data_IF_289015460881
#
_entry.id   IF_289015460881
#
_cell.length_a   1.000
_cell.length_b   1.000
_cell.length_c   1.000
_cell.angle_alpha   90.00
_cell.angle_beta   90.00
_cell.angle_gamma   90.00
#
_symmetry.space_group_name_H-M   'P 1'
#
loop_
_entity.id
_entity.type
_entity.pdbx_description
1 polymer ?
#
# COMPACT_ATOMS: atom_id res chain seq x y z
N UNK A 1 13.07 27.84 -10.02
CA UNK A 1 11.91 26.92 -9.45
C UNK A 1 12.18 25.70 -9.18
N UNK A 2 12.29 25.09 -8.32
CA UNK A 2 11.48 23.86 -7.84
C UNK A 2 10.04 23.66 -8.39
N UNK A 3 10.34 22.03 -9.23
CA UNK A 3 9.14 21.08 -9.89
C UNK A 3 8.31 21.02 -8.94
N UNK A 4 6.91 21.62 -8.76
CA UNK A 4 5.69 21.61 -8.03
C UNK A 4 5.15 19.91 -7.72
N UNK A 5 5.59 19.07 -8.94
CA UNK A 5 5.43 17.62 -9.31
C UNK A 5 6.06 17.20 -7.85
N UNK A 6 7.43 17.66 -7.67
CA UNK A 6 8.73 16.69 -6.23
C UNK A 6 8.15 17.47 -5.48
N UNK A 7 7.75 18.60 -4.62
CA UNK A 7 7.51 19.02 -3.56
C UNK A 7 6.09 18.17 -2.89
N UNK A 8 4.93 17.98 -4.10
CA UNK A 8 3.73 17.27 -3.59
C UNK A 8 4.43 15.96 -3.66
N UNK A 9 5.15 15.05 -4.57
CA UNK A 9 5.30 14.06 -4.06
C UNK A 9 6.16 13.41 -3.20
N UNK A 10 7.00 13.97 -2.51
CA UNK A 10 7.81 14.16 -0.94
C UNK A 10 6.42 14.13 -0.01
N UNK A 11 5.66 15.07 -0.33
CA UNK A 11 4.79 15.26 0.92
C UNK A 11 3.34 13.58 0.73
N UNK A 12 3.32 13.27 -0.43
CA UNK A 12 2.82 11.79 -0.48
C UNK A 12 3.27 10.78 -0.20
N UNK A 13 4.71 10.96 -0.02
CA UNK A 13 5.42 9.57 0.64
C UNK A 13 5.52 9.70 2.00
N UNK A 14 5.58 11.23 3.10
CA UNK A 14 5.49 11.14 4.27
C UNK A 14 3.89 10.56 4.62
N UNK A 15 2.89 11.36 3.99
CA UNK A 15 1.91 10.69 4.09
C UNK A 15 1.56 9.34 4.35
N UNK A 16 2.55 8.60 3.30
CA UNK A 16 2.26 7.37 3.13
C UNK A 16 2.95 6.76 4.11
N UNK A 17 4.27 6.88 4.41
CA UNK A 17 4.70 6.63 5.86
C UNK A 17 4.50 6.40 7.29
N UNK A 18 3.17 7.97 7.22
CA UNK A 18 2.03 7.80 8.48
C UNK A 18 1.02 7.02 8.38
N UNK A 19 0.72 7.31 7.15
CA UNK A 19 -0.35 5.72 6.88
C UNK A 19 -0.04 4.55 7.26
N UNK A 20 1.00 4.18 6.82
CA UNK A 20 1.47 2.73 6.81
C UNK A 20 1.89 2.38 8.60
N UNK A 21 2.12 3.46 9.26
CA UNK A 21 2.59 3.66 10.96
C UNK A 21 0.79 3.15 11.47
N UNK A 22 -0.13 4.16 10.92
CA UNK A 22 -1.64 3.91 11.72
C UNK A 22 -1.80 2.77 11.15
N UNK A 23 -1.86 2.12 10.24
CA UNK A 23 -2.36 0.49 9.80
C UNK A 23 -1.59 -0.13 10.55
N UNK A 24 -0.10 -0.54 10.88
CA UNK A 24 0.55 -1.25 11.62
C UNK A 24 -0.81 -0.85 13.39
N UNK A 25 -0.26 0.06 13.80
CA UNK A 25 -1.00 0.71 15.23
C UNK A 25 -2.70 0.11 15.13
N UNK A 26 -3.44 0.23 13.61
CA UNK A 26 -4.67 -0.28 13.68
C UNK A 26 -4.86 -1.93 13.88
N UNK A 27 -3.64 -2.58 13.27
CA UNK A 27 -3.46 -4.29 13.46
C UNK A 27 -3.31 -4.27 14.34
N UNK A 28 -2.58 -4.22 15.34
CA UNK A 28 -2.47 -4.28 16.54
C UNK A 28 -3.61 -4.55 17.81
N UNK A 29 -4.21 -3.06 17.51
CA UNK A 29 -5.60 -2.98 17.90
C UNK A 29 -6.85 -3.95 17.95
N UNK A 30 -6.62 -4.35 16.34
CA UNK A 30 -7.76 -5.10 16.01
C UNK A 30 -7.36 -6.41 16.54
N UNK A 31 -6.31 -7.19 17.06
CA UNK A 31 -6.08 -8.60 17.77
C UNK A 31 -5.94 -8.18 19.09
N UNK A 32 -6.61 -7.04 19.18
CA UNK A 32 -6.75 -7.88 21.33
C UNK A 32 -8.28 -7.53 21.49
N UNK A 33 -8.58 -7.66 22.52
CA UNK A 33 -9.67 -7.95 23.14
C UNK A 33 -9.49 -6.76 23.61
N UNK A 34 -10.80 -5.18 23.54
CA UNK A 34 -10.32 -4.25 24.02
C UNK A 34 -10.61 -3.46 25.16
N UNK A 35 -10.11 -2.71 25.87
CA UNK A 35 -10.53 -2.06 27.30
C UNK A 35 -11.30 -0.96 26.53
N UNK A 36 -11.96 0.15 27.12
CA UNK A 36 -12.93 1.26 26.65
C UNK A 36 -12.05 2.08 26.05
N UNK A 37 -10.86 2.23 26.86
CA UNK A 37 -9.45 3.50 26.49
C UNK A 37 -8.67 2.95 25.34
N UNK A 38 -8.82 1.32 24.54
CA UNK A 38 -8.44 1.20 23.92
C UNK A 38 -9.07 1.20 22.46
N UNK A 39 -10.50 1.00 22.79
CA UNK A 39 -11.48 1.17 22.08
C UNK A 39 -11.34 2.45 21.21
N UNK A 40 -11.20 3.51 22.41
CA UNK A 40 -11.46 5.55 21.79
C UNK A 40 -10.17 5.73 21.28
N UNK A 41 -8.67 5.27 21.55
CA UNK A 41 -7.69 4.81 20.61
C UNK A 41 -7.63 4.41 19.47
N UNK A 42 -8.63 3.18 19.46
CA UNK A 42 -8.57 2.49 17.67
C UNK A 42 -9.88 3.43 17.09
N UNK A 43 -10.77 4.18 17.50
CA UNK A 43 -11.75 5.00 16.64
C UNK A 43 -10.80 5.98 16.28
N UNK A 44 -10.11 6.49 17.35
CA UNK A 44 -8.93 7.56 17.04
C UNK A 44 -8.13 7.05 15.80
N UNK A 45 -7.70 6.15 15.63
CA UNK A 45 -6.78 5.75 14.59
C UNK A 45 -7.35 5.33 13.48
N UNK A 46 -8.74 4.88 13.65
CA UNK A 46 -9.33 4.70 12.07
C UNK A 46 -9.52 5.95 11.87
N UNK A 47 -9.92 6.60 12.66
CA UNK A 47 -10.40 8.29 11.75
C UNK A 47 -9.10 8.90 11.05
N UNK A 48 -7.95 8.61 11.33
CA UNK A 48 -7.06 9.04 11.88
C UNK A 48 -6.01 8.96 9.67
N UNK A 49 -6.49 7.52 10.00
CA UNK A 49 -5.94 6.88 8.69
C UNK A 49 -7.14 6.91 7.90
N UNK A 50 -8.30 7.03 8.15
CA UNK A 50 -9.21 7.49 7.11
C UNK A 50 -8.76 8.66 6.10
N UNK A 51 -8.64 10.03 6.84
CA UNK A 51 -8.41 10.74 6.98
C UNK A 51 -7.06 11.31 6.21
N UNK A 52 -5.80 10.90 6.64
CA UNK A 52 -4.78 10.52 5.71
C UNK A 52 -4.84 10.04 4.10
N UNK A 53 -5.82 9.12 4.21
CA UNK A 53 -6.01 8.09 3.41
C UNK A 53 -6.29 9.12 2.19
N UNK A 54 -7.75 9.88 2.37
CA UNK A 54 -8.50 10.48 1.99
C UNK A 54 -7.90 11.74 1.25
N UNK A 55 -6.73 12.47 1.89
CA UNK A 55 -6.02 13.36 1.82
C UNK A 55 -4.89 12.83 0.95
N UNK A 56 -4.20 11.74 0.93
CA UNK A 56 -3.31 11.04 -0.39
C UNK A 56 -3.92 11.28 -1.11
N UNK A 57 -5.47 10.74 -1.35
CA UNK A 57 -5.60 10.26 -2.69
C UNK A 57 -6.33 11.87 -3.88
N UNK A 58 -6.85 12.85 -2.85
CA UNK A 58 -6.81 13.72 -3.36
C UNK A 58 -5.00 14.25 -4.13
N UNK A 59 -4.15 14.46 -3.39
CA UNK A 59 -3.04 14.70 -3.96
C UNK A 59 -2.92 13.49 -4.95
N UNK A 60 -2.82 12.40 -5.05
CA UNK A 60 -2.71 11.73 -6.08
C UNK A 60 -3.55 11.69 -7.49
N UNK A 61 -4.75 12.22 -7.40
CA UNK A 61 -5.39 13.00 -8.46
C UNK A 61 -4.72 14.11 -8.94
N UNK A 62 -4.88 14.56 -7.88
CA UNK A 62 -4.06 16.37 -8.94
C UNK A 62 -2.56 15.96 -9.06
N UNK A 63 -1.59 14.93 -8.98
CA UNK A 63 -0.55 14.50 -9.60
C UNK A 63 -0.81 13.67 -10.78
N UNK A 64 -1.93 13.14 -11.03
CA UNK A 64 -2.41 12.19 -12.05
C UNK A 64 -2.76 13.14 -13.33
N UNK A 65 -3.42 14.76 -12.52
CA UNK A 65 -3.52 15.43 -13.49
C UNK A 65 -2.91 16.30 -14.71
N UNK A 66 -2.13 16.57 -12.97
CA UNK A 66 0.06 16.97 -13.76
C UNK A 66 0.29 16.46 -15.09
N UNK A 67 0.79 14.95 -14.69
CA UNK A 67 1.06 13.90 -15.48
C UNK A 67 0.36 13.92 -16.75
N UNK A 68 -0.71 14.27 -16.39
CA UNK A 68 -1.67 14.04 -18.20
C UNK A 68 -1.34 15.33 -18.64
N UNK A 69 -1.55 16.06 -18.28
CA UNK A 69 -1.27 17.94 -19.14
C UNK A 69 0.20 17.74 -19.27
N UNK A 70 1.41 17.20 -18.29
CA UNK A 70 2.52 17.23 -18.89
C UNK A 70 3.01 16.54 -20.75
N UNK A 71 1.62 14.88 -20.66
CA UNK A 71 1.70 14.38 -21.14
C UNK A 71 1.36 14.68 -22.98
N UNK A 72 0.16 15.84 -22.57
CA UNK A 72 -0.24 16.86 -24.13
C UNK A 72 0.59 17.44 -24.23
N UNK A 73 1.32 18.08 -23.59
CA UNK A 73 2.52 19.21 -23.95
C UNK A 73 3.76 19.50 -23.10
N UNK A 74 4.25 18.30 -23.60
CA UNK A 74 5.68 18.06 -22.94
C UNK A 74 6.64 19.07 -23.05
N UNK A 75 6.58 20.16 -24.23
CA UNK A 75 7.73 20.99 -24.50
C UNK A 75 7.45 22.25 -23.50
N UNK A 76 6.21 22.54 -23.15
CA UNK A 76 5.92 23.62 -22.13
C UNK A 76 6.72 23.47 -20.71
N UNK A 77 6.71 22.00 -20.37
CA UNK A 77 7.15 21.31 -19.27
C UNK A 77 8.74 20.81 -18.78
N UNK A 78 9.22 21.14 -20.47
CA UNK A 78 10.71 20.52 -20.34
C UNK A 78 10.70 19.15 -19.74
N UNK A 79 9.82 18.62 -19.92
CA UNK A 79 9.94 16.98 -19.66
C UNK A 79 10.43 16.25 -20.88
N UNK A 80 11.22 15.20 -20.01
CA UNK A 80 11.63 14.35 -20.87
C UNK A 80 11.00 13.06 -21.25
N UNK A 81 10.46 11.93 -21.95
CA UNK A 81 9.32 11.23 -21.99
C UNK A 81 9.77 10.22 -21.04
N UNK A 82 10.96 9.87 -20.46
CA UNK A 82 11.50 9.63 -18.97
C UNK A 82 10.86 9.42 -17.76
N UNK A 83 11.05 11.11 -17.46
CA UNK A 83 10.50 11.56 -16.33
C UNK A 83 8.78 11.51 -16.17
N UNK A 84 8.56 11.75 -17.85
CA UNK A 84 6.38 11.32 -17.23
C UNK A 84 6.54 9.87 -17.28
N UNK A 85 7.35 9.01 -17.79
CA UNK A 85 6.81 7.74 -17.35
C UNK A 85 7.11 7.18 -16.09
N UNK A 86 8.42 7.78 -15.20
CA UNK A 86 9.08 7.48 -13.90
C UNK A 86 7.91 8.21 -12.94
N UNK A 87 7.05 9.66 -13.17
CA UNK A 87 5.63 9.92 -12.72
C UNK A 87 4.50 8.88 -12.37
N UNK A 88 4.44 8.75 -14.00
CA UNK A 88 2.97 7.67 -14.23
C UNK A 88 3.40 6.55 -13.30
N UNK A 89 4.84 5.95 -13.34
CA UNK A 89 4.46 4.56 -12.59
C UNK A 89 4.57 5.17 -10.82
N UNK A 90 4.95 6.16 -10.41
CA UNK A 90 4.89 6.53 -9.07
C UNK A 90 3.34 6.57 -9.09
N UNK A 91 2.89 7.38 -9.45
CA UNK A 91 1.20 7.59 -9.39
C UNK A 91 0.73 6.39 -9.22
N UNK A 92 0.80 5.53 -10.08
CA UNK A 92 0.08 4.57 -10.78
C UNK A 92 0.51 3.24 -9.24
N UNK A 93 1.91 2.80 -8.47
CA UNK A 93 1.82 2.24 -7.67
C UNK A 93 1.52 2.84 -6.09
N UNK A 94 1.27 4.10 -6.05
CA UNK A 94 0.84 5.28 -5.12
C UNK A 94 -0.34 4.26 -4.59
N UNK A 95 -1.14 4.79 -5.83
CA UNK A 95 -2.81 4.11 -6.15
C UNK A 95 -3.31 2.90 -5.86
N UNK A 96 -2.08 1.88 -6.13
CA UNK A 96 -2.36 0.57 -5.84
C UNK A 96 -2.35 0.47 -4.20
N UNK A 97 -1.40 0.52 -3.62
CA UNK A 97 -0.93 0.56 -2.42
C UNK A 97 -1.75 1.34 -1.21
N UNK A 98 -2.80 2.31 -1.69
CA UNK A 98 -3.83 2.81 -1.39
C UNK A 98 -5.13 1.67 -1.19
N UNK A 99 -5.28 1.46 -2.54
CA UNK A 99 -6.29 0.55 -2.45
C UNK A 99 -6.02 -0.87 -1.61
N UNK A 100 -4.81 -1.29 -1.86
CA UNK A 100 -4.35 -2.30 -0.88
C UNK A 100 -4.87 -2.31 0.63
N UNK A 101 -4.80 -0.83 0.87
CA UNK A 101 -4.52 -0.45 2.37
C UNK A 101 -6.30 -0.23 2.65
N UNK A 102 -6.50 0.33 1.57
CA UNK A 102 -8.41 0.09 1.92
C UNK A 102 -8.87 -0.95 1.88
N UNK A 103 -8.51 -2.35 1.22
CA UNK A 103 -9.21 -3.33 1.47
C UNK A 103 -9.30 -4.40 2.73
N UNK A 104 -7.79 -3.94 3.25
CA UNK A 104 -7.50 -4.21 4.63
C UNK A 104 -8.10 -4.23 5.69
N UNK A 105 -8.98 -2.50 5.42
CA UNK A 105 -9.84 -1.65 6.50
C UNK A 105 -11.27 -2.20 6.19
N UNK A 106 -12.04 -2.30 4.81
CA UNK A 106 -12.99 -2.93 4.38
C UNK A 106 -13.12 -4.55 4.49
N UNK A 107 -12.57 -5.25 5.10
CA UNK A 107 -12.36 -6.25 5.15
C UNK A 107 -11.77 -7.07 6.88
N UNK A 108 -12.87 -6.54 7.42
CA UNK A 108 -12.47 -6.65 9.02
C UNK A 108 -13.15 -8.14 9.25
N UNK A 109 -12.37 -9.55 9.25
CA UNK A 109 -12.63 -10.62 9.43
C UNK A 109 -13.66 -11.16 8.73
N UNK A 110 -14.45 -11.07 7.44
CA UNK A 110 -15.56 -11.87 7.22
C UNK A 110 -15.68 -13.35 7.87
N UNK A 111 -14.57 -13.90 8.58
CA UNK A 111 -14.68 -15.06 9.42
C UNK A 111 -15.70 -14.90 10.56
N UNK A 112 -15.93 -13.60 11.33
CA UNK A 112 -16.79 -14.04 12.94
C UNK A 112 -18.37 -13.73 13.09
N UNK A 113 -18.90 -13.61 11.62
CA UNK A 113 -20.45 -13.24 10.96
C UNK A 113 -21.07 -14.52 10.92
N UNK A 114 -20.61 -15.51 11.25
CA UNK A 114 -21.74 -17.18 11.26
C UNK A 114 -21.53 -18.02 12.54
N UNK A 115 -21.71 -17.38 13.48
CA UNK A 115 -22.31 -17.70 14.77
C UNK A 115 -24.32 -17.68 14.94
N UNK A 116 -24.72 -16.96 14.18
CA UNK A 116 -26.00 -17.05 14.26
C UNK A 116 -26.61 -17.99 13.26
N UNK A 117 -27.29 -19.79 14.00
CA UNK A 117 -28.65 -20.18 13.41
C UNK A 117 -28.08 -21.74 13.82
N UNK A 118 -29.05 -22.08 15.07
CA UNK A 118 -28.94 -23.73 14.62
C UNK A 118 -29.07 -24.37 16.40
N UNK A 119 -29.84 -23.73 17.28
CA UNK A 119 -30.09 -24.19 18.57
C UNK A 119 -31.82 -24.50 18.48
N UNK A 120 -32.52 -24.84 17.77
CA UNK A 120 -33.80 -25.41 17.67
C UNK A 120 -33.95 -26.80 17.08
N UNK A 121 -35.13 -27.81 18.16
CA UNK A 121 -35.18 -28.95 18.22
C UNK A 121 -33.98 -29.86 17.85
N UNK A 122 -34.25 -30.96 18.83
CA UNK A 122 -34.39 -31.76 19.53
C UNK A 122 -34.79 -32.30 20.39
N UNK A 123 -35.67 -32.99 21.24
CA UNK A 123 -35.81 -33.75 22.09
C UNK A 123 -37.08 -34.02 22.19
N UNK A 124 -37.95 -34.84 21.55
CA UNK A 124 -39.29 -35.66 21.38
C UNK A 124 -39.12 -36.58 22.45
N UNK A 125 -39.70 -37.05 23.35
CA UNK A 125 -40.71 -38.18 23.65
C UNK A 125 -39.59 -39.37 23.68
N UNK A 126 -39.33 -40.06 24.76
CA UNK A 126 -39.72 -41.05 25.17
C UNK A 126 -39.36 -41.48 27.12
N UNK A 127 -39.94 -41.89 27.47
CA UNK A 127 -41.09 -42.04 29.09
C UNK A 127 -40.01 -43.16 29.59
N UNK A 128 -40.01 -42.40 30.95
CA UNK A 128 -39.81 -43.32 32.03
C UNK A 128 -38.89 -44.55 32.39
N UNK A 129 -37.67 -44.01 33.65
CA UNK A 129 -37.86 -44.98 35.01
C UNK A 129 -37.72 -44.49 36.09
N UNK A 130 -38.43 -44.46 36.84
CA UNK A 130 -38.25 -43.76 38.73
C UNK A 130 -36.84 -44.27 39.36
N UNK A 131 -36.76 -43.14 40.43
CA UNK A 131 -36.08 -43.22 41.00
C UNK A 131 -35.62 -41.96 42.05
N UNK A 132 -35.99 -41.13 43.05
CA UNK A 132 -36.42 -41.57 44.43
C UNK A 132 -35.64 -40.93 45.04
N UNK A 133 -36.00 -39.64 45.86
CA UNK A 133 -36.05 -38.95 47.30
C UNK A 133 -34.81 -38.16 46.95
N UNK A 134 -35.47 -36.45 47.34
CA UNK A 134 -35.22 -35.77 48.04
C UNK A 134 -35.92 -34.27 48.05
N UNK A 135 -36.38 -34.16 49.48
CA UNK A 135 -36.48 -32.39 49.96
C UNK A 135 -36.49 -31.39 49.00
N UNK A 136 -37.31 -30.12 49.07
CA UNK A 136 -37.48 -28.79 49.83
C UNK A 136 -36.24 -28.23 49.59
N UNK A 137 -36.37 -27.08 48.98
CA UNK A 137 -36.22 -25.72 48.99
C UNK A 137 -36.08 -25.19 48.33
N UNK A 138 -36.66 -23.66 48.39
CA UNK A 138 -36.84 -22.40 47.56
C UNK A 138 -35.76 -21.83 47.73
N UNK A 139 -34.68 -21.71 46.63
CA UNK A 139 -33.78 -20.71 46.60
C UNK A 139 -33.14 -20.64 45.55
N UNK A 140 -34.29 -20.66 44.26
CA UNK A 140 -33.67 -20.18 42.98
C UNK A 140 -34.32 -18.70 42.25
N UNK A 141 -34.68 -17.88 43.14
CA UNK A 141 -34.90 -16.77 42.94
C UNK A 141 -33.33 -16.28 42.83
N UNK A 142 -32.58 -16.22 43.70
CA UNK A 142 -31.22 -15.35 43.63
C UNK A 142 -30.74 -15.48 42.61
N UNK A 143 -29.89 -17.05 42.36
CA UNK A 143 -29.50 -17.17 41.31
C UNK A 143 -29.88 -17.05 39.59
N UNK A 144 -31.06 -16.82 39.63
CA UNK A 144 -31.75 -16.14 38.20
C UNK A 144 -31.35 -14.57 38.00
N UNK A 145 -31.36 -14.06 39.20
CA UNK A 145 -31.14 -12.55 39.62
C UNK A 145 -29.53 -12.21 38.91
N UNK A 146 -28.59 -12.82 39.44
CA UNK A 146 -27.04 -12.77 39.21
C UNK A 146 -26.72 -13.27 37.48
N UNK A 147 -27.55 -14.40 37.29
CA UNK A 147 -27.58 -14.58 35.77
C UNK A 147 -28.07 -13.64 34.89
N UNK A 148 -29.57 -12.93 35.12
CA UNK A 148 -29.66 -11.68 34.71
C UNK A 148 -29.18 -10.45 34.18
N UNK A 149 -28.09 -10.17 35.51
CA UNK A 149 -27.27 -9.13 35.79
C UNK A 149 -25.95 -9.02 34.74
N UNK A 150 -25.37 -10.56 34.63
CA UNK A 150 -24.33 -10.43 33.98
C UNK A 150 -25.20 -10.85 32.57
N UNK A 151 -26.15 -11.47 31.91
CA UNK A 151 -26.65 -11.17 30.54
C UNK A 151 -26.92 -9.73 30.34
N UNK A 152 -27.78 -8.61 31.05
CA UNK A 152 -27.53 -7.38 30.98
C UNK A 152 -26.52 -6.49 30.97
N UNK A 153 -25.32 -6.91 31.48
CA UNK A 153 -23.94 -6.71 31.31
C UNK A 153 -23.78 -6.79 29.87
N UNK A 154 -24.11 -8.09 30.13
CA UNK A 154 -22.94 -8.49 28.25
C UNK A 154 -23.84 -7.95 27.27
N UNK A 155 -25.17 -7.79 27.07
CA UNK A 155 -26.15 -7.42 26.31
C UNK A 155 -25.54 -5.86 25.88
N UNK A 156 -25.64 -4.94 27.14
CA UNK A 156 -25.13 -3.15 27.10
C UNK A 156 -23.47 -3.29 26.60
N UNK A 157 -22.72 -4.45 26.23
CA UNK A 157 -21.39 -4.12 25.97
C UNK A 157 -21.41 -5.00 24.08
N UNK A 158 -22.34 -5.65 23.94
CA UNK A 158 -22.74 -6.08 22.97
C UNK A 158 -23.43 -5.34 21.95
N UNK A 159 -24.18 -4.09 22.43
CA UNK A 159 -24.92 -3.15 22.16
C UNK A 159 -24.39 -1.86 21.83
N UNK A 160 -22.96 -1.54 22.66
CA UNK A 160 -22.14 -0.82 22.65
C UNK A 160 -20.62 -1.19 21.20
N UNK A 161 -20.55 -2.46 21.12
CA UNK A 161 -20.08 -2.56 20.08
C UNK A 161 -21.11 -3.09 18.28
N UNK A 162 -22.18 -3.26 18.38
CA UNK A 162 -23.16 -2.87 17.57
C UNK A 162 -23.08 -1.28 16.84
N UNK A 163 -23.56 -0.39 17.29
CA UNK A 163 -23.38 1.37 17.59
C UNK A 163 -21.91 1.53 16.90
N UNK A 164 -20.71 1.07 17.01
CA UNK A 164 -19.65 0.74 16.87
C UNK A 164 -19.08 0.38 15.30
N UNK A 165 -19.97 -0.30 14.52
CA UNK A 165 -20.02 -1.14 13.23
C UNK A 165 -20.66 -0.21 12.40
N UNK A 166 -21.63 1.01 13.41
CA UNK A 166 -22.13 1.49 12.12
C UNK A 166 -21.57 2.97 11.92
N UNK A 167 -20.90 3.71 12.62
CA UNK A 167 -20.11 4.42 13.01
C UNK A 167 -18.53 4.40 11.88
N UNK A 168 -17.92 3.18 11.82
CA UNK A 168 -17.00 2.43 10.92
C UNK A 168 -18.00 2.20 9.39
N UNK A 169 -18.95 1.63 9.65
CA UNK A 169 -20.07 1.10 7.96
C UNK A 169 -19.66 2.49 7.25
N UNK A 170 -20.00 3.74 8.10
CA UNK A 170 -20.26 5.20 7.47
C UNK A 170 -19.09 5.08 6.89
N UNK A 171 -17.77 5.89 7.99
CA UNK A 171 -16.27 5.71 7.55
C UNK A 171 -16.24 5.22 6.12
N UNK A 172 -16.38 3.84 6.34
CA UNK A 172 -16.31 2.74 5.20
C UNK A 172 -16.95 2.54 3.72
N UNK A 173 -18.41 3.38 3.86
CA UNK A 173 -18.82 3.89 2.81
C UNK A 173 -18.53 4.69 2.12
N UNK A 174 -17.94 5.79 2.89
CA UNK A 174 -17.56 6.85 1.99
C UNK A 174 -16.19 6.49 1.55
N UNK A 175 -15.44 5.09 1.65
CA UNK A 175 -14.34 4.84 0.96
C UNK A 175 -14.36 4.16 -0.14
N UNK A 176 -15.63 3.43 0.08
CA UNK A 176 -16.07 2.55 -1.04
C UNK A 176 -16.06 3.17 -2.38
N UNK A 177 -16.91 4.23 -1.83
CA UNK A 177 -17.08 5.32 -3.04
C UNK A 177 -15.99 5.85 -3.60
N UNK A 178 -15.15 5.88 -3.37
CA UNK A 178 -14.06 7.13 -3.66
C UNK A 178 -13.20 5.62 -4.22
N UNK A 179 -12.96 4.72 -3.60
CA UNK A 179 -12.39 3.71 -4.20
C UNK A 179 -12.56 2.99 -5.65
N UNK A 180 -13.83 2.88 -5.43
CA UNK A 180 -14.76 2.77 -7.08
C UNK A 180 -14.27 3.65 -8.46
N UNK A 181 -13.92 4.74 -7.48
CA UNK A 181 -13.71 5.65 -8.86
C UNK A 181 -12.09 5.38 -9.00
N UNK A 182 -11.48 5.12 -8.48
CA UNK A 182 -9.69 4.45 -8.38
C UNK A 182 -9.82 3.27 -9.39
N UNK A 183 -10.18 2.72 -9.02
CA UNK A 183 -10.61 1.01 -9.51
C UNK A 183 -10.74 0.95 -10.99
N UNK A 184 -11.69 1.71 -11.34
CA UNK A 184 -12.25 2.07 -12.86
C UNK A 184 -10.49 3.26 -13.66
N UNK A 185 -10.15 3.94 -12.71
CA UNK A 185 -8.86 4.75 -13.16
C UNK A 185 -7.49 3.71 -13.09
N UNK A 186 -7.32 3.06 -12.48
CA UNK A 186 -6.44 1.88 -12.73
C UNK A 186 -6.37 0.96 -13.56
N UNK A 187 -7.66 0.59 -14.47
CA UNK A 187 -7.73 -0.15 -15.31
C UNK A 187 -7.19 0.71 -16.59
N UNK A 188 -7.78 2.12 -16.19
CA UNK A 188 -7.26 3.24 -18.09
C UNK A 188 -5.64 2.63 -17.65
N UNK A 189 -4.88 3.16 -16.60
CA UNK A 189 -3.48 3.42 -15.96
C UNK A 189 -3.10 1.81 -16.38
N UNK A 190 -3.76 0.47 -16.55
CA UNK A 190 -2.35 -0.63 -16.78
C UNK A 190 -2.77 -0.70 -18.23
N UNK A 191 -3.52 -0.04 -18.95
CA UNK A 191 -3.44 0.36 -20.78
C UNK A 191 -2.46 1.19 -21.25
N UNK A 192 -2.31 2.41 -20.45
CA UNK A 192 -1.27 3.43 -20.49
C UNK A 192 -0.06 2.88 -19.84
N UNK A 193 0.32 2.05 -19.18
CA UNK A 193 1.63 1.45 -18.98
C UNK A 193 2.06 0.44 -19.28
N UNK A 194 1.84 -0.16 -20.20
CA UNK A 194 2.11 -1.21 -21.20
C UNK A 194 2.85 -0.28 -22.43
N UNK A 195 2.16 0.79 -22.93
CA UNK A 195 2.70 1.58 -23.69
C UNK A 195 4.14 2.31 -23.51
N UNK A 196 4.60 2.95 -21.96
CA UNK A 196 5.45 3.13 -21.15
C UNK A 196 6.21 2.19 -21.36
N UNK A 197 6.04 1.41 -20.59
CA UNK A 197 6.81 0.03 -20.77
C UNK A 197 7.72 0.20 -22.10
N UNK A 198 7.38 -0.10 -23.28
CA UNK A 198 7.86 -0.30 -24.47
C UNK A 198 8.32 0.59 -25.11
N UNK A 199 8.16 1.81 -24.60
CA UNK A 199 8.58 3.12 -25.03
C UNK A 199 10.04 3.43 -23.99
N UNK A 200 10.04 2.71 -22.86
CA UNK A 200 11.11 2.71 -21.36
C UNK A 200 12.17 1.94 -22.42
N UNK A 201 11.51 0.57 -22.85
CA UNK A 201 12.45 -0.56 -22.99
C UNK A 201 13.29 -0.02 -24.34
N UNK A 202 12.47 0.54 -25.25
CA UNK A 202 12.91 1.36 -26.39
C UNK A 202 14.45 2.61 -26.32
N UNK A 203 14.14 3.59 -25.00
CA UNK A 203 14.68 4.25 -24.99
C UNK A 203 15.97 3.73 -24.31
N UNK A 204 15.91 2.65 -23.03
CA UNK A 204 16.99 2.05 -22.44
C UNK A 204 17.79 1.36 -23.56
N UNK A 205 17.23 0.64 -24.40
CA UNK A 205 18.22 -0.07 -25.84
C UNK A 205 18.52 0.91 -26.49
N UNK A 206 18.16 2.66 -27.06
CA UNK A 206 19.25 3.34 -27.76
C UNK A 206 20.26 4.06 -26.19
N UNK A 207 19.82 3.87 -25.48
CA UNK A 207 20.66 4.82 -23.92
C UNK A 207 22.15 3.33 -24.04
N UNK A 208 21.57 2.50 -24.18
CA UNK A 208 22.59 1.07 -23.83
C UNK A 208 23.18 1.16 -25.14
N UNK A 209 22.93 1.36 -26.19
CA UNK A 209 23.76 0.88 -27.63
C UNK A 209 24.72 2.71 -27.63
N UNK A 210 23.85 3.47 -27.18
CA UNK A 210 24.56 5.25 -27.24
C UNK A 210 26.08 4.87 -25.95
N UNK A 211 25.69 4.13 -24.82
CA UNK A 211 26.86 3.73 -23.90
C UNK A 211 27.75 2.86 -24.60
N UNK A 212 27.47 1.74 -25.43
CA UNK A 212 28.53 0.92 -25.98
C UNK A 212 29.07 1.63 -27.25
N UNK A 213 28.93 2.23 -27.67
CA UNK A 213 28.96 3.73 -28.83
C UNK A 213 30.64 4.62 -28.25
N UNK A 214 29.98 4.78 -26.84
CA UNK A 214 30.88 5.68 -26.22
C UNK A 214 32.06 4.74 -25.02
N UNK A 215 31.90 4.05 -24.93
CA UNK A 215 32.72 2.95 -24.22
C UNK A 215 33.29 2.28 -25.27
N UNK A 216 33.27 1.94 -26.49
CA UNK A 216 33.97 1.73 -27.71
C UNK A 216 35.11 2.93 -28.35
N UNK A 217 34.06 4.12 -28.41
CA UNK A 217 35.13 4.71 -28.59
C UNK A 217 36.15 5.63 -27.81
N UNK A 218 36.02 5.20 -26.14
CA UNK A 218 37.10 5.15 -25.45
C UNK A 218 38.10 4.14 -25.50
N UNK A 219 37.68 3.44 -25.71
CA UNK A 219 38.73 1.78 -26.14
C UNK A 219 39.27 2.07 -26.99
N UNK A 220 38.80 2.65 -28.32
CA UNK A 220 39.87 2.90 -29.67
C UNK A 220 40.35 3.77 -29.54
N UNK A 221 40.52 5.20 -28.95
CA UNK A 221 41.55 6.33 -28.58
C UNK A 221 42.50 5.77 -27.49
N UNK A 222 42.18 4.74 -26.44
CA UNK A 222 43.47 4.16 -25.65
C UNK A 222 44.12 3.82 -26.50
N UNK A 223 43.62 2.66 -27.24
CA UNK A 223 44.25 1.61 -28.13
C UNK A 223 45.22 2.07 -28.90
N UNK A 224 44.78 3.27 -29.72
CA UNK A 224 45.70 4.05 -30.54
C UNK A 224 46.38 5.28 -29.62
N UNK A 225 46.34 5.64 -28.69
CA UNK A 225 47.74 5.83 -28.05
C UNK A 225 48.46 5.22 -27.67
N UNK A 226 48.16 3.79 -27.26
CA UNK A 226 49.22 2.87 -27.03
C UNK A 226 50.03 2.78 -28.08
N UNK A 227 49.36 2.54 -29.17
CA UNK A 227 50.36 2.46 -30.07
C UNK A 227 51.68 3.13 -30.74
N UNK A 228 51.27 4.39 -30.78
CA UNK A 228 52.17 5.80 -30.96
C UNK A 228 52.94 5.53 -29.84
N UNK A 229 52.53 5.37 -28.37
CA UNK A 229 53.72 4.97 -27.56
C UNK A 229 54.76 4.11 -27.40
N UNK A 230 54.52 3.08 -28.11
CA UNK A 230 54.81 2.16 -28.23
C UNK A 230 56.04 2.15 -29.78
N UNK A 231 55.28 2.92 -30.76
CA UNK A 231 56.37 2.86 -31.62
C UNK A 231 57.43 4.11 -31.79
N UNK A 232 57.09 4.78 -30.47
CA UNK A 232 58.07 5.96 -30.51
C UNK A 232 58.81 5.26 -29.13
N UNK A 233 58.50 4.16 -28.46
CA UNK A 233 59.82 3.95 -27.64
C UNK A 233 60.90 2.67 -28.37
N UNK A 234 60.27 2.09 -29.38
CA UNK A 234 61.19 1.59 -29.80
C UNK A 234 61.85 2.19 -30.80
N UNK A 235 61.61 3.04 -31.59
CA UNK A 235 62.68 4.26 -32.01
C UNK A 235 63.58 4.77 -31.20
N UNK A 236 63.31 4.69 -30.31
CA UNK A 236 64.02 5.53 -29.30
C UNK A 236 65.09 4.51 -28.88
N UNK A 237 64.48 2.88 -28.87
CA UNK A 237 65.87 1.87 -28.62
C UNK A 237 66.93 1.67 -29.64
N UNK A 238 66.07 2.03 -30.92
CA UNK A 238 66.85 1.35 -31.92
C UNK A 238 67.80 2.98 -31.89
N UNK A 239 67.58 3.77 -31.64
CA UNK A 239 68.63 5.25 -31.75
C UNK A 239 69.90 4.94 -30.18
N UNK A 240 69.26 4.21 -29.37
CA UNK A 240 69.99 4.15 -27.98
C UNK A 240 71.34 2.93 -28.40
N UNK A 241 70.96 1.59 -29.22
CA UNK A 241 71.78 0.80 -29.96
C UNK A 241 72.30 1.40 -30.94
N UNK A 242 72.36 2.54 -31.70
CA UNK A 242 73.08 2.68 -32.88
C UNK A 242 74.31 3.76 -31.96
N UNK A 243 74.08 4.01 -30.85
CA UNK A 243 74.58 5.25 -30.31
C UNK A 243 75.80 3.99 -29.09
N UNK A 244 75.08 3.43 -28.84
CA UNK A 244 76.04 2.33 -27.91
C UNK A 244 77.28 1.80 -28.83
N UNK A 245 76.61 1.18 -29.98
CA UNK A 245 77.80 0.39 -31.09
C UNK A 245 78.24 1.15 -32.07
N UNK A 246 77.94 2.72 -32.29
CA UNK A 246 79.29 3.27 -32.37
C UNK A 246 80.26 4.09 -31.68
#
# INVERSE_FOLDING_TARGET
MSDPFVVVQEDVVSAFEQARTLLASWRMLDQKMRTPQEENEYQFVTDELYSTLTSVESDLVDLQEAVDAARHTPADYGLSGSQIAERQNFVASKRQAVEDMRHILTQPDAKKGSRSTGLRDTYSDRGNVIHGHHRRHSASREHNVEVGNYQEQHQVLMDQQDQQFDSMLDTVRNLHGIASTMNTELEDQAILLDDVGSLMDRTQSKLSSARKKVDKFLRDKNNRSIYIVLVLFLVILVLLLLIIFT
#
